data_IF_360888586346
#
_entry.id   IF_360888586346
#
_cell.length_a   1.000
_cell.length_b   1.000
_cell.length_c   1.000
_cell.angle_alpha   90.00
_cell.angle_beta   90.00
_cell.angle_gamma   90.00
#
_symmetry.space_group_name_H-M   'P 1'
#
loop_
_entity.id
_entity.type
_entity.pdbx_description
1 polymer ?
#
# COMPACT_ATOMS: atom_id res chain seq x y z
N UNK A 1 4.12 -27.05 14.80
CA UNK A 1 4.84 -25.62 15.49
C UNK A 1 6.23 -25.38 14.47
N UNK A 2 6.33 -24.28 13.81
CA UNK A 2 7.51 -23.72 13.28
C UNK A 2 8.19 -24.32 14.06
N UNK A 3 9.44 -24.75 13.72
CA UNK A 3 11.14 -24.85 14.32
C UNK A 3 11.54 -23.38 14.09
N UNK A 4 12.42 -23.19 15.31
CA UNK A 4 13.25 -22.29 14.99
C UNK A 4 13.94 -22.15 13.20
N UNK A 5 14.37 -22.93 13.14
CA UNK A 5 15.09 -22.41 11.89
C UNK A 5 14.12 -22.30 10.45
N UNK A 6 12.86 -22.64 10.81
CA UNK A 6 11.82 -21.87 9.72
C UNK A 6 11.48 -20.70 10.19
N UNK A 7 11.38 -20.23 11.30
CA UNK A 7 10.99 -19.29 11.51
C UNK A 7 12.17 -18.29 11.17
N UNK A 8 13.18 -18.07 10.91
CA UNK A 8 14.36 -17.12 10.62
C UNK A 8 14.59 -17.76 9.46
N UNK A 9 14.38 -18.51 8.57
CA UNK A 9 14.01 -18.66 6.95
C UNK A 9 13.14 -17.73 6.36
N UNK A 10 11.75 -17.86 7.13
CA UNK A 10 10.45 -17.52 6.73
C UNK A 10 10.94 -15.68 7.07
N UNK A 11 11.58 -15.50 7.92
CA UNK A 11 11.52 -14.09 8.83
C UNK A 11 12.78 -13.33 7.06
N UNK A 12 13.38 -13.94 6.70
CA UNK A 12 14.70 -13.17 6.32
C UNK A 12 14.45 -13.05 4.20
N UNK A 13 13.41 -13.83 4.43
CA UNK A 13 12.36 -14.17 3.07
C UNK A 13 11.30 -12.62 3.14
N UNK A 14 10.92 -13.27 4.14
CA UNK A 14 9.80 -11.77 4.32
C UNK A 14 10.73 -10.52 4.15
N UNK A 15 11.67 -10.29 4.87
CA UNK A 15 12.93 -8.94 4.24
C UNK A 15 13.42 -8.80 3.14
N UNK A 16 13.68 -9.82 2.55
CA UNK A 16 14.12 -10.09 1.16
C UNK A 16 13.31 -9.51 0.07
N UNK A 17 11.96 -9.68 0.73
CA UNK A 17 10.61 -9.42 -0.26
C UNK A 17 10.85 -7.26 -0.36
N UNK A 18 11.17 -7.26 0.82
CA UNK A 18 11.09 -5.33 1.05
C UNK A 18 12.42 -4.81 0.56
N UNK A 19 13.49 -5.75 0.87
CA UNK A 19 14.75 -5.24 0.01
C UNK A 19 14.44 -5.35 -2.04
N UNK A 20 13.64 -6.57 -2.32
CA UNK A 20 13.27 -6.26 -3.49
C UNK A 20 12.61 -5.35 -4.11
N UNK A 21 11.69 -4.64 -3.38
CA UNK A 21 10.31 -3.75 -3.36
C UNK A 21 11.54 -2.46 -3.71
N UNK A 22 11.91 -2.08 -2.52
CA UNK A 22 13.21 -0.65 -2.47
C UNK A 22 14.10 -0.74 -3.52
N UNK A 23 14.42 -1.57 -3.77
CA UNK A 23 15.72 -1.82 -4.80
C UNK A 23 14.85 -1.57 -6.60
N UNK A 24 13.85 -2.14 -6.70
CA UNK A 24 12.99 -1.43 -7.71
C UNK A 24 12.64 -0.08 -7.71
N UNK A 25 12.43 0.36 -6.78
CA UNK A 25 12.14 1.73 -6.58
C UNK A 25 14.10 2.67 -6.72
N UNK A 26 14.52 2.30 -6.26
CA UNK A 26 16.09 2.80 -6.64
C UNK A 26 16.55 3.02 -7.93
N UNK A 27 16.18 1.28 -8.58
CA UNK A 27 16.83 1.32 -10.01
C UNK A 27 16.31 1.90 -10.84
N UNK A 28 14.73 2.51 -10.77
CA UNK A 28 14.04 3.52 -11.57
C UNK A 28 14.28 4.67 -11.61
N UNK A 29 15.00 5.18 -10.78
CA UNK A 29 15.52 6.63 -10.47
C UNK A 29 17.04 6.38 -11.53
N UNK A 30 17.25 5.38 -12.34
CA UNK A 30 18.48 5.17 -12.96
C UNK A 30 18.36 4.98 -14.18
N UNK A 31 16.93 4.70 -14.54
CA UNK A 31 16.49 4.37 -16.19
C UNK A 31 17.29 6.01 -16.92
N UNK A 32 17.76 5.87 -18.09
CA UNK A 32 18.00 6.71 -18.88
C UNK A 32 17.05 7.57 -19.04
N UNK A 33 15.74 7.88 -19.57
CA UNK A 33 14.60 8.18 -19.50
C UNK A 33 14.43 8.82 -18.22
N UNK A 34 14.86 8.94 -17.16
CA UNK A 34 14.16 9.15 -15.54
C UNK A 34 13.27 10.53 -15.67
N UNK A 35 14.19 11.30 -16.34
CA UNK A 35 13.57 13.01 -16.60
C UNK A 35 12.34 13.33 -17.33
N UNK A 36 12.33 12.51 -18.25
CA UNK A 36 11.27 12.35 -19.17
C UNK A 36 9.75 11.85 -18.44
N UNK A 37 10.35 10.71 -17.96
CA UNK A 37 9.23 10.02 -17.18
C UNK A 37 8.43 11.11 -16.13
N UNK A 38 9.54 11.89 -15.62
CA UNK A 38 9.05 12.60 -13.81
C UNK A 38 7.85 13.61 -14.84
N UNK A 39 8.80 14.81 -16.05
CA UNK A 39 8.00 15.25 -16.73
C UNK A 39 6.71 15.18 -17.50
N UNK A 40 6.51 14.05 -17.81
CA UNK A 40 5.19 13.18 -18.37
C UNK A 40 4.56 12.74 -17.31
N UNK A 41 4.68 13.14 -15.85
CA UNK A 41 3.58 12.11 -15.11
C UNK A 41 3.85 10.14 -15.40
N UNK A 42 4.74 10.31 -15.75
CA UNK A 42 4.64 8.70 -15.71
C UNK A 42 5.13 8.08 -15.07
N UNK A 43 5.91 8.45 -14.83
CA UNK A 43 7.13 8.18 -13.47
C UNK A 43 6.95 6.89 -13.12
N UNK A 44 5.49 7.42 -11.40
CA UNK A 44 4.49 6.89 -10.87
C UNK A 44 4.03 5.15 -11.55
N UNK A 45 3.30 5.73 -12.84
CA UNK A 45 2.48 4.40 -13.71
C UNK A 45 3.65 3.23 -13.88
N UNK A 46 4.82 3.78 -13.92
CA UNK A 46 6.08 2.83 -14.61
C UNK A 46 6.33 2.38 -13.59
N UNK A 47 6.51 2.87 -12.10
CA UNK A 47 7.09 2.16 -11.08
C UNK A 47 6.02 1.29 -10.22
N UNK A 48 5.04 1.50 -10.29
CA UNK A 48 3.51 0.53 -10.34
C UNK A 48 3.53 -0.49 -11.13
N UNK A 49 3.89 -0.65 -12.13
CA UNK A 49 3.43 -1.41 -12.98
C UNK A 49 4.79 -2.84 -13.03
N UNK A 50 6.32 -1.76 -12.62
CA UNK A 50 7.45 -3.02 -12.16
C UNK A 50 7.30 -3.98 -10.95
N UNK A 51 6.93 -2.84 -10.08
CA UNK A 51 6.51 -3.39 -8.69
C UNK A 51 5.28 -4.44 -8.67
N UNK A 52 4.43 -4.13 -9.43
CA UNK A 52 3.53 -5.31 -9.60
C UNK A 52 4.27 -6.04 -10.22
N UNK A 53 4.40 -5.97 -11.14
CA UNK A 53 5.06 -7.17 -12.26
C UNK A 53 6.32 -8.14 -11.60
N UNK A 54 6.91 -7.68 -10.79
CA UNK A 54 8.14 -8.30 -9.83
C UNK A 54 7.77 -9.07 -8.68
N UNK A 55 6.78 -8.25 -8.04
CA UNK A 55 6.62 -8.88 -6.37
C UNK A 55 5.27 -9.77 -6.79
N UNK A 56 4.20 -9.72 -7.65
CA UNK A 56 3.57 -10.75 -7.87
C UNK A 56 3.53 -12.36 -8.08
N UNK A 57 4.48 -12.58 -8.91
CA UNK A 57 5.42 -13.68 -9.64
C UNK A 57 5.82 -14.30 -8.07
N UNK A 58 6.84 -13.39 -7.52
CA UNK A 58 7.04 -13.49 -5.97
C UNK A 58 6.04 -14.01 -4.70
N UNK A 59 5.37 -13.33 -4.84
CA UNK A 59 4.35 -13.90 -3.94
C UNK A 59 3.61 -14.68 -4.18
N UNK A 60 3.31 -15.11 -5.56
CA UNK A 60 2.35 -16.38 -5.70
C UNK A 60 3.55 -17.75 -5.33
N UNK A 61 4.87 -17.60 -5.78
CA UNK A 61 5.91 -18.27 -5.70
C UNK A 61 6.30 -18.86 -3.55
N UNK A 62 6.06 -17.88 -2.78
CA UNK A 62 6.14 -17.92 -1.71
C UNK A 62 4.86 -18.57 -1.11
N UNK A 63 3.77 -18.43 -1.54
CA UNK A 63 2.52 -18.90 -1.26
C UNK A 63 2.54 -20.31 -1.24
N UNK A 64 3.11 -20.93 -2.36
CA UNK A 64 2.95 -22.36 -2.92
C UNK A 64 3.62 -23.03 -1.93
N UNK A 65 4.51 -22.42 -1.28
CA UNK A 65 5.97 -22.85 -0.13
C UNK A 65 5.84 -23.26 1.23
N UNK A 66 5.07 -21.67 1.75
CA UNK A 66 4.87 -21.20 2.94
C UNK A 66 3.18 -21.32 3.81
N UNK A 67 2.74 -21.56 2.61
CA UNK A 67 1.23 -20.91 3.64
C UNK A 67 0.71 -20.05 4.55
N UNK A 68 1.41 -19.41 4.89
CA UNK A 68 1.34 -18.39 5.96
C UNK A 68 0.45 -17.18 5.72
N UNK A 69 0.74 -16.48 4.96
CA UNK A 69 0.09 -15.52 4.14
C UNK A 69 -0.99 -16.12 3.40
N UNK A 70 -2.45 -15.68 3.87
CA UNK A 70 -3.50 -15.90 3.03
C UNK A 70 -4.05 -14.67 2.52
N UNK A 71 -5.04 -14.83 1.23
CA UNK A 71 -5.37 -14.15 0.80
C UNK A 71 -6.72 -13.82 0.91
N UNK A 72 -7.17 -14.93 1.71
CA UNK A 72 -8.28 -14.95 2.23
C UNK A 72 -9.92 -14.51 1.17
N UNK A 73 -11.37 -14.47 1.84
CA UNK A 73 -12.45 -14.28 1.01
C UNK A 73 -12.78 -12.79 1.35
N UNK A 74 -13.86 -12.07 0.64
CA UNK A 74 -14.17 -11.17 1.30
C UNK A 74 -15.63 -11.40 1.84
N UNK A 75 -15.90 -11.10 2.71
CA UNK A 75 -17.34 -11.28 3.89
C UNK A 75 -18.01 -10.12 3.43
N UNK A 76 -19.04 -9.59 2.70
CA UNK A 76 -20.16 -8.46 2.67
C UNK A 76 -20.28 -7.91 4.22
N UNK A 77 -20.25 -8.41 5.45
CA UNK A 77 -20.79 -7.52 6.86
C UNK A 77 -19.35 -6.97 7.04
N UNK A 78 -18.12 -7.97 6.35
CA UNK A 78 -16.92 -6.89 7.12
C UNK A 78 -16.54 -6.11 6.02
N UNK A 79 -16.67 -5.87 4.77
CA UNK A 79 -16.73 -5.01 3.85
C UNK A 79 -17.47 -3.91 4.28
N UNK A 80 -19.03 -3.70 4.57
CA UNK A 80 -19.87 -3.07 5.06
C UNK A 80 -19.24 -2.31 6.20
N UNK A 81 -18.78 -2.84 7.25
CA UNK A 81 -18.68 -2.25 8.54
C UNK A 81 -16.99 -1.50 7.89
N UNK A 82 -16.15 -2.34 7.73
CA UNK A 82 -14.61 -1.75 7.43
C UNK A 82 -15.20 -0.44 6.64
N UNK A 83 -15.82 -0.50 5.31
CA UNK A 83 -15.67 0.82 4.32
C UNK A 83 -16.23 2.10 5.53
N UNK A 84 -17.67 1.93 6.10
CA UNK A 84 -18.21 2.59 6.84
C UNK A 84 -17.05 3.08 8.01
N UNK A 85 -16.10 2.77 8.54
CA UNK A 85 -15.26 3.05 9.38
C UNK A 85 -13.79 3.63 8.38
N UNK A 86 -13.67 3.30 7.26
CA UNK A 86 -12.76 4.26 6.15
C UNK A 86 -13.24 5.47 5.76
N UNK A 87 -14.81 5.52 5.47
CA UNK A 87 -15.64 6.56 5.57
C UNK A 87 -15.10 7.80 6.40
N UNK A 88 -15.82 7.26 7.89
CA UNK A 88 -15.93 8.07 9.36
C UNK A 88 -14.41 8.69 9.31
N UNK A 89 -13.63 7.58 9.03
CA UNK A 89 -12.23 7.80 9.24
C UNK A 89 -11.69 9.38 8.06
N UNK A 90 -11.80 9.59 7.21
CA UNK A 90 -11.65 9.97 5.69
C UNK A 90 -12.88 11.73 6.42
N UNK A 91 -13.70 11.38 6.34
CA UNK A 91 -14.66 12.01 6.92
C UNK A 91 -13.96 13.13 8.36
N UNK A 92 -13.43 12.58 9.12
CA UNK A 92 -12.46 12.69 10.13
C UNK A 92 -11.15 13.64 9.96
N UNK A 93 -10.18 12.80 8.76
CA UNK A 93 -9.24 13.97 8.21
C UNK A 93 -9.85 15.36 7.46
N UNK A 94 -10.94 14.81 6.93
CA UNK A 94 -11.45 16.15 5.96
C UNK A 94 -11.39 17.12 6.34
N UNK A 95 -11.62 18.26 8.48
CA UNK A 95 -11.33 18.76 8.73
C UNK A 95 -10.41 19.41 9.19
N UNK A 96 -9.03 18.86 9.35
CA UNK A 96 -7.50 19.13 9.39
C UNK A 96 -6.81 18.82 8.30
N UNK A 97 -6.97 18.29 7.34
CA UNK A 97 -6.01 17.99 6.37
C UNK A 97 -5.80 19.31 5.56
N UNK A 98 -4.71 19.61 5.05
CA UNK A 98 -3.98 20.49 4.25
C UNK A 98 -3.95 19.42 3.15
N UNK A 99 -3.67 20.48 2.01
CA UNK A 99 -3.71 20.08 0.46
C UNK A 99 -2.28 19.41 0.30
N UNK A 100 -2.04 18.39 -0.18
CA UNK A 100 -0.75 17.80 -0.81
C UNK A 100 -0.29 18.50 -2.00
N UNK A 101 0.65 19.37 -2.43
CA UNK A 101 1.10 19.15 -3.28
C UNK A 101 1.76 18.47 -4.82
N UNK A 102 2.11 17.38 -4.01
CA UNK A 102 2.82 15.91 -4.75
C UNK A 102 1.66 15.47 -5.69
N UNK A 103 0.43 14.92 -4.91
CA UNK A 103 -0.59 14.37 -5.67
C UNK A 103 -1.04 15.49 -6.82
N UNK A 104 -1.29 16.96 -6.40
CA UNK A 104 -2.31 17.84 -7.55
C UNK A 104 -1.08 17.60 -8.73
N UNK A 105 -0.23 17.44 -8.41
CA UNK A 105 1.39 17.59 -9.27
C UNK A 105 1.39 16.63 -10.57
N UNK A 106 0.57 15.02 -10.14
CA UNK A 106 0.63 14.23 -10.63
C UNK A 106 -0.47 14.35 -12.16
N UNK A 107 -1.32 15.41 -11.81
CA UNK A 107 -2.60 15.61 -12.25
C UNK A 107 -2.60 16.85 -12.92
N UNK A 108 -1.16 17.99 -13.15
CA UNK A 108 -1.05 18.99 -13.62
C UNK A 108 -1.22 18.92 -15.38
N UNK A 109 -0.86 17.70 -15.43
CA UNK A 109 -0.33 17.03 -17.25
C UNK A 109 -1.38 16.54 -18.43
N UNK A 110 -1.14 15.87 -19.20
CA UNK A 110 -2.18 15.02 -20.27
C UNK A 110 -3.11 14.60 -19.15
N UNK A 111 -4.26 14.62 -19.96
CA UNK A 111 -5.19 13.63 -18.77
C UNK A 111 -5.29 12.38 -19.17
N UNK A 112 -4.52 12.06 -20.17
CA UNK A 112 -4.28 10.07 -20.69
C UNK A 112 -3.08 9.42 -19.45
N UNK A 113 -1.59 10.78 -18.79
CA UNK A 113 -1.07 10.85 -17.97
C UNK A 113 -1.90 10.45 -16.51
N UNK A 114 -2.57 11.47 -15.88
CA UNK A 114 -3.62 11.65 -15.46
C UNK A 114 -4.15 9.87 -14.61
N UNK A 115 -4.71 9.61 -15.99
CA UNK A 115 -5.79 8.43 -15.60
C UNK A 115 -4.74 7.13 -15.47
N UNK A 116 -3.74 7.33 -15.96
CA UNK A 116 -2.44 6.04 -15.78
C UNK A 116 -1.90 6.12 -14.35
N UNK A 117 -1.94 7.44 -14.04
CA UNK A 117 -1.80 7.35 -12.76
C UNK A 117 -2.78 7.16 -11.54
N UNK A 118 -3.74 7.81 -12.06
CA UNK A 118 -5.00 6.82 -11.16
C UNK A 118 -5.17 5.48 -11.08
N UNK A 119 -4.77 5.03 -12.45
CA UNK A 119 -5.25 3.38 -12.40
C UNK A 119 -4.10 2.56 -11.56
N UNK A 120 -2.77 3.49 -11.78
CA UNK A 120 -1.64 2.78 -11.29
C UNK A 120 -1.74 2.59 -9.47
N UNK A 121 -2.40 4.10 -8.78
CA UNK A 121 -2.16 3.98 -7.40
C UNK A 121 -3.23 3.42 -6.99
N UNK A 122 -4.69 3.49 -7.66
CA UNK A 122 -5.87 3.11 -7.46
C UNK A 122 -5.54 1.04 -7.21
N UNK A 123 -5.35 0.14 -8.35
CA UNK A 123 -5.21 -0.89 -8.81
C UNK A 123 -4.28 -1.12 -8.45
N UNK A 124 -3.06 -0.85 -9.07
CA UNK A 124 -1.84 -1.77 -8.49
C UNK A 124 -1.12 -1.40 -7.55
N UNK A 125 -0.76 -0.65 -6.88
CA UNK A 125 -0.33 0.18 -5.86
C UNK A 125 -0.97 -0.59 -4.61
N UNK A 126 -1.71 -0.68 -4.15
CA UNK A 126 -2.41 -1.24 -3.25
C UNK A 126 -2.38 -2.72 -2.76
N UNK A 127 -2.40 -3.21 -4.06
CA UNK A 127 -2.16 -5.12 -4.25
C UNK A 127 -0.51 -5.56 -3.51
N UNK A 128 0.39 -4.38 -4.27
CA UNK A 128 1.53 -5.02 -3.66
C UNK A 128 1.80 -4.40 -2.44
N UNK A 129 1.74 -3.40 -2.46
CA UNK A 129 1.42 -2.76 -0.94
C UNK A 129 1.20 -3.50 0.22
N UNK A 130 -0.23 -4.03 0.23
CA UNK A 130 -0.50 -5.04 1.16
C UNK A 130 0.22 -6.05 1.34
N UNK A 131 0.72 -6.32 0.28
CA UNK A 131 1.58 -7.85 0.25
C UNK A 131 2.61 -7.82 1.32
N UNK A 132 3.38 -6.51 1.12
CA UNK A 132 4.31 -5.88 1.58
C UNK A 132 4.64 -5.93 3.42
N UNK A 133 3.60 -4.97 3.44
CA UNK A 133 3.06 -4.42 4.79
C UNK A 133 2.08 -5.39 5.21
N UNK A 134 1.38 -6.26 5.32
CA UNK A 134 0.52 -6.49 5.96
C UNK A 134 0.81 -8.79 5.57
N UNK A 135 1.16 -8.21 4.23
CA UNK A 135 1.15 -9.82 3.72
C UNK A 135 2.87 -10.11 4.94
N UNK A 136 4.35 -9.24 4.54
CA UNK A 136 5.57 -9.97 5.06
C UNK A 136 5.82 -9.07 6.13
N UNK A 137 5.89 -7.70 5.82
CA UNK A 137 6.44 -7.27 7.35
C UNK A 137 5.46 -7.08 8.46
N UNK A 138 4.28 -7.03 8.36
CA UNK A 138 3.39 -7.99 9.86
C UNK A 138 3.63 -8.85 10.29
N UNK A 139 3.33 -10.22 9.08
CA UNK A 139 3.87 -11.50 9.48
C UNK A 139 5.28 -12.27 9.78
N UNK A 140 5.91 -11.06 9.33
CA UNK A 140 7.46 -11.33 10.10
C UNK A 140 7.05 -10.86 11.82
N UNK A 141 6.54 -9.84 12.02
CA UNK A 141 6.35 -9.44 13.48
C UNK A 141 5.59 -10.62 13.77
N UNK A 142 4.83 -11.16 13.51
CA UNK A 142 3.69 -12.12 14.29
C UNK A 142 4.42 -13.40 14.63
N UNK A 143 5.69 -13.88 13.46
CA UNK A 143 6.43 -14.91 13.89
C UNK A 143 7.13 -14.65 15.43
N UNK A 144 7.76 -13.57 15.75
CA UNK A 144 8.04 -13.93 16.66
C UNK A 144 7.26 -13.35 18.20
N UNK A 145 5.79 -12.79 18.17
CA UNK A 145 5.41 -11.45 18.71
C UNK A 145 4.09 -12.03 18.36
N UNK A 146 3.41 -13.77 18.21
CA UNK A 146 1.97 -13.64 18.12
C UNK A 146 0.60 -13.43 18.73
N UNK A 147 1.37 -12.75 20.00
CA UNK A 147 0.01 -12.30 21.48
C UNK A 147 0.21 -10.86 20.86
N UNK A 148 1.31 -10.29 20.40
CA UNK A 148 1.10 -9.06 20.57
C UNK A 148 0.68 -8.07 19.15
N UNK A 149 -0.72 -8.27 18.70
CA UNK A 149 -0.79 -8.11 17.49
C UNK A 149 -1.33 -6.74 17.44
N UNK A 150 -1.47 -5.91 18.78
CA UNK A 150 -1.49 -4.44 18.68
C UNK A 150 -0.19 -3.84 18.33
N UNK A 151 1.08 -4.45 18.75
CA UNK A 151 2.60 -3.63 18.84
C UNK A 151 3.07 -4.26 17.29
N UNK A 152 2.57 -4.99 16.51
CA UNK A 152 2.86 -5.59 15.16
C UNK A 152 2.24 -4.50 14.38
N UNK A 153 0.85 -3.89 14.86
CA UNK A 153 -0.18 -3.40 13.67
C UNK A 153 0.42 -1.74 13.90
N UNK A 154 1.14 -1.24 14.94
CA UNK A 154 1.42 -0.48 15.04
C UNK A 154 2.85 0.02 14.19
N UNK A 155 3.70 -0.81 14.98
CA UNK A 155 5.17 -0.77 14.12
C UNK A 155 5.16 -1.00 12.52
N UNK A 156 4.01 -1.76 12.22
CA UNK A 156 3.76 -1.71 10.18
C UNK A 156 3.50 -0.65 9.82
N UNK A 157 2.23 0.14 10.98
CA UNK A 157 1.74 1.32 10.22
C UNK A 157 2.93 2.56 10.40
N UNK A 158 3.44 2.63 11.15
CA UNK A 158 4.71 3.53 11.58
C UNK A 158 5.81 3.22 10.27
N UNK A 159 6.18 2.16 10.04
CA UNK A 159 6.94 1.92 8.84
C UNK A 159 6.09 2.25 7.60
N UNK A 160 5.25 2.01 7.50
CA UNK A 160 3.96 2.49 6.39
C UNK A 160 4.25 3.48 6.11
N UNK A 161 3.86 4.91 7.44
CA UNK A 161 4.02 5.77 6.96
C UNK A 161 5.15 6.69 6.60
N UNK A 162 6.01 6.03 7.42
CA UNK A 162 7.71 6.26 7.38
C UNK A 162 8.18 6.16 5.70
N UNK A 163 7.62 5.52 4.99
CA UNK A 163 8.28 5.36 3.69
C UNK A 163 7.33 6.43 2.31
N UNK A 164 6.74 6.98 3.02
CA UNK A 164 5.69 7.76 2.01
C UNK A 164 6.37 9.53 2.03
N UNK A 165 7.36 9.63 1.87
CA UNK A 165 8.70 10.91 2.11
C UNK A 165 7.95 11.69 0.72
N UNK A 166 7.31 11.29 -0.01
CA UNK A 166 6.53 11.86 -0.92
C UNK A 166 5.62 13.28 -0.55
N UNK A 167 5.11 12.69 1.02
CA UNK A 167 4.29 14.08 1.48
C UNK A 167 4.91 15.07 2.75
N UNK A 168 4.74 16.44 2.39
CA UNK A 168 4.91 17.45 3.63
C UNK A 168 4.24 17.50 4.47
N UNK A 169 3.48 17.14 4.80
CA UNK A 169 2.54 17.69 6.21
C UNK A 169 2.27 16.39 6.77
N UNK A 170 3.13 17.11 8.12
CA UNK A 170 2.43 15.82 9.12
C UNK A 170 1.54 15.69 9.84
N UNK A 171 0.44 16.22 9.27
CA UNK A 171 -1.29 15.44 9.41
C UNK A 171 -1.64 14.30 8.50
N UNK A 172 -0.52 14.17 6.74
CA UNK A 172 -0.93 13.38 5.99
C UNK A 172 -0.10 11.95 6.50
N UNK A 173 1.18 11.98 7.41
CA UNK A 173 1.93 10.91 7.43
C UNK A 173 1.19 10.60 9.51
N UNK A 174 0.09 11.48 9.97
CA UNK A 174 -0.68 10.89 10.53
C UNK A 174 -1.73 10.04 10.21
N UNK A 175 -2.31 10.43 9.22
CA UNK A 175 -3.84 10.26 8.60
C UNK A 175 -2.90 9.06 7.80
N UNK A 176 -1.77 8.50 7.39
CA UNK A 176 -1.30 7.34 6.87
C UNK A 176 -1.18 6.57 7.92
N UNK A 177 -1.04 6.68 9.20
CA UNK A 177 -0.78 5.87 10.11
C UNK A 177 -2.07 5.49 10.54
N UNK A 178 -2.99 6.21 10.69
CA UNK A 178 -4.63 5.87 11.01
C UNK A 178 -5.23 5.05 9.87
N UNK A 179 -4.84 5.11 8.84
CA UNK A 179 -5.41 4.19 7.36
C UNK A 179 -4.84 2.94 7.66
N UNK A 180 -3.52 3.30 7.93
CA UNK A 180 -3.00 1.47 8.12
C UNK A 180 -3.54 0.93 9.49
N UNK A 181 -3.44 1.45 10.35
CA UNK A 181 -3.96 0.87 11.38
C UNK A 181 -5.36 0.16 11.16
N UNK A 182 -6.18 0.81 10.01
CA UNK A 182 -7.57 0.26 10.30
C UNK A 182 -7.40 -0.84 8.93
N UNK A 183 -5.99 -0.37 7.77
CA UNK A 183 -5.94 -1.66 7.12
C UNK A 183 -5.21 -3.17 8.11
N UNK A 184 -4.49 -2.71 8.97
CA UNK A 184 -3.92 -4.15 9.93
C UNK A 184 -5.29 -4.79 10.48
N UNK A 185 -6.26 -3.85 10.79
CA UNK A 185 -7.28 -4.57 11.76
C UNK A 185 -8.22 -5.18 10.71
N UNK A 186 -8.60 -4.63 9.38
CA UNK A 186 -8.40 -5.33 8.31
C UNK A 186 -8.21 -6.82 8.29
N UNK A 187 -6.73 -6.82 8.06
CA UNK A 187 -5.67 -7.92 8.02
C UNK A 187 -5.89 -9.03 8.88
N UNK A 188 -6.42 -8.48 10.53
CA UNK A 188 -6.47 -9.38 11.29
C UNK A 188 -7.70 -9.90 11.76
N UNK A 189 -8.80 -9.18 11.30
CA UNK A 189 -9.99 -9.75 11.26
C UNK A 189 -10.44 -10.90 10.16
N UNK A 190 -9.99 -10.17 9.02
CA UNK A 190 -10.75 -10.66 7.71
C UNK A 190 -9.60 -12.61 7.54
N UNK A 191 -8.58 -12.05 8.53
CA UNK A 191 -7.40 -13.38 8.23
C UNK A 191 -6.53 -13.29 7.05
N UNK A 192 -7.22 -12.49 6.02
CA UNK A 192 -6.75 -12.38 4.52
C UNK A 192 -6.45 -11.00 3.97
N UNK A 193 -5.69 -10.32 2.80
CA UNK A 193 -4.99 -9.82 2.15
C UNK A 193 -6.30 -8.66 1.54
N UNK A 194 -7.28 -9.71 1.14
CA UNK A 194 -8.73 -9.10 0.25
C UNK A 194 -9.23 -7.81 0.76
N UNK A 195 -9.66 -7.94 2.21
CA UNK A 195 -10.10 -6.86 2.40
C UNK A 195 -9.36 -5.29 2.88
N UNK A 196 -7.96 -5.52 3.02
CA UNK A 196 -7.07 -4.65 3.39
C UNK A 196 -7.01 -3.83 1.92
N UNK A 197 -6.97 -5.06 1.03
CA UNK A 197 -6.54 -4.15 -0.24
C UNK A 197 -8.09 -3.25 -0.69
N UNK A 198 -8.90 -4.07 -0.58
CA UNK A 198 -9.99 -3.51 -1.00
C UNK A 198 -10.21 -1.82 -0.42
N UNK A 199 -9.91 -2.15 0.94
CA UNK A 199 -10.12 -0.88 1.73
C UNK A 199 -9.07 0.45 1.12
N UNK A 200 -8.12 0.02 0.77
CA UNK A 200 -7.28 1.03 0.39
C UNK A 200 -7.05 1.43 -1.08
N UNK A 201 -7.46 0.31 -1.92
CA UNK A 201 -8.26 0.69 -3.61
C UNK A 201 -8.96 2.02 -3.31
N UNK A 202 -10.16 1.29 -2.35
CA UNK A 202 -11.09 2.29 -1.98
C UNK A 202 -10.81 3.78 -1.28
N UNK A 203 -9.89 3.63 -0.57
CA UNK A 203 -9.33 4.71 -0.05
C UNK A 203 -8.52 5.95 -1.28
N UNK A 204 -7.62 5.06 -1.78
CA UNK A 204 -7.04 5.37 -2.68
C UNK A 204 -8.06 6.05 -3.95
N UNK A 205 -9.16 5.70 -4.50
CA UNK A 205 -10.21 6.56 -5.33
C UNK A 205 -10.43 7.32 -4.94
N UNK A 206 -10.64 7.35 -3.71
CA UNK A 206 -12.17 9.03 -3.28
C UNK A 206 -10.40 10.06 -2.84
N UNK A 207 -9.62 9.57 -2.55
CA UNK A 207 -8.28 10.53 -2.65
C UNK A 207 -8.16 11.11 -4.14
N UNK A 208 -8.02 10.29 -4.98
CA UNK A 208 -8.02 10.58 -6.54
C UNK A 208 -8.82 11.20 -7.44
N UNK A 209 -10.35 10.91 -6.69
CA UNK A 209 -11.47 11.55 -7.34
C UNK A 209 -11.55 12.92 -7.86
N UNK A 210 -11.39 13.56 -6.94
CA UNK A 210 -11.52 15.42 -6.43
C UNK A 210 -10.75 15.35 -8.37
N UNK A 211 -9.37 15.08 -7.99
CA UNK A 211 -8.29 15.03 -8.98
C UNK A 211 -8.98 14.64 -10.81
N UNK A 212 -9.24 13.60 -10.55
CA UNK A 212 -9.96 13.03 -11.79
C UNK A 212 -10.84 14.18 -12.46
N UNK A 213 -12.00 14.17 -11.72
CA UNK A 213 -13.17 15.55 -11.86
C UNK A 213 -12.56 16.12 -12.64
N UNK A 214 -11.30 17.07 -11.72
CA UNK A 214 -11.17 18.76 -12.26
C UNK A 214 -10.28 18.87 -13.89
N UNK A 215 -9.53 17.12 -13.71
CA UNK A 215 -8.79 17.40 -15.06
C UNK A 215 -9.81 17.07 -16.15
N UNK A 216 -10.90 16.00 -16.40
CA UNK A 216 -12.21 16.17 -17.21
C UNK A 216 -13.06 17.65 -16.95
N UNK A 217 -13.43 18.24 -16.09
CA UNK A 217 -13.97 19.52 -16.26
C UNK A 217 -13.50 20.89 -17.19
N UNK A 218 -12.69 20.49 -17.33
CA UNK A 218 -11.34 21.96 -17.86
C UNK A 218 -11.63 21.35 -19.48
#
# INVERSE_FOLDING_TARGET
MNTAPDRVSQTLLCAGMLIIWYAITLLVRYLPNHAMLVSSGLLMPVLCTLEFAVLIPLFRWYRRHYGDIHVGKLFPRQVMVFSVLLILLLVSQAFYMQRESWTGGQFSGKATSSILFALAVVLLAPVYEEILFRGYLMQGFLLWAPRQRVACSVLTSLAFAAIHTQYAHLQTLIALVALSLLLCAARLVSGGLKLPIFLHMLNNLLGVAPWLWLTFSR
#
